data_IF_863985375919
#
_entry.id   IF_863985375919
#
_cell.length_a   1.000
_cell.length_b   1.000
_cell.length_c   1.000
_cell.angle_alpha   90.00
_cell.angle_beta   90.00
_cell.angle_gamma   90.00
#
_symmetry.space_group_name_H-M   'P 1'
#
loop_
_entity.id
_entity.type
_entity.pdbx_description
1 polymer ?
#
# COMPACT_ATOMS: atom_id res chain seq x y z
N UNK A 1 79.69 6.09 8.70
CA UNK A 1 79.38 6.34 7.33
C UNK A 1 77.61 5.77 7.52
N UNK A 2 76.47 6.67 7.57
CA UNK A 2 75.33 6.49 7.82
C UNK A 2 74.51 6.21 6.26
N UNK A 3 74.23 4.46 6.32
CA UNK A 3 73.56 4.17 4.95
C UNK A 3 72.28 5.03 4.71
N UNK A 4 72.11 5.60 3.81
CA UNK A 4 70.36 6.40 3.96
C UNK A 4 69.64 5.37 3.72
N UNK A 5 68.47 4.65 4.61
CA UNK A 5 67.55 3.56 4.35
C UNK A 5 66.60 3.98 2.93
N UNK A 6 66.65 3.61 1.90
CA UNK A 6 65.96 3.80 0.90
C UNK A 6 64.35 3.42 1.51
N UNK A 7 63.30 4.85 0.77
CA UNK A 7 62.31 4.64 1.11
C UNK A 7 61.52 3.23 0.87
N UNK A 8 60.59 2.46 1.96
CA UNK A 8 60.36 1.15 2.24
C UNK A 8 58.97 1.14 0.70
N UNK A 9 58.57 2.40 0.40
CA UNK A 9 57.03 2.54 -0.64
C UNK A 9 57.97 2.33 -1.92
N UNK A 10 59.23 2.56 -2.23
CA UNK A 10 59.29 2.39 -3.06
C UNK A 10 59.70 0.86 -4.18
N UNK A 11 59.91 -0.41 -2.53
CA UNK A 11 59.93 -1.46 -3.47
C UNK A 11 58.64 -2.18 -3.42
N UNK A 12 58.65 -3.12 -4.52
CA UNK A 12 57.78 -4.15 -4.76
C UNK A 12 56.81 -5.13 -4.00
N UNK A 13 58.28 -5.59 -2.61
CA UNK A 13 57.36 -6.26 -2.19
C UNK A 13 56.07 -6.33 -1.12
N UNK A 14 56.59 -5.13 -0.35
CA UNK A 14 55.58 -4.73 0.70
C UNK A 14 54.22 -4.35 -0.05
N UNK A 15 54.20 -4.25 -1.09
CA UNK A 15 52.51 -4.29 -1.91
C UNK A 15 52.30 -5.49 -2.67
N UNK A 16 52.96 -6.60 -2.82
CA UNK A 16 52.73 -7.90 -2.94
C UNK A 16 52.17 -8.74 -1.69
N UNK A 17 52.59 -8.16 -0.77
CA UNK A 17 52.27 -8.68 0.73
C UNK A 17 51.29 -8.25 1.05
N UNK A 18 50.50 -7.29 1.04
CA UNK A 18 49.65 -6.20 0.85
C UNK A 18 48.66 -6.50 0.19
N UNK A 19 48.66 -6.91 -0.97
CA UNK A 19 47.80 -7.20 -2.15
C UNK A 19 46.72 -8.06 -1.54
N UNK A 20 46.93 -9.16 -0.78
CA UNK A 20 46.17 -10.60 -0.61
C UNK A 20 45.29 -10.17 0.53
N UNK A 21 45.37 -9.16 1.92
CA UNK A 21 44.49 -8.36 2.58
C UNK A 21 43.87 -7.37 1.63
N UNK A 22 44.14 -6.54 1.12
CA UNK A 22 43.29 -5.48 0.58
C UNK A 22 41.94 -6.17 -0.60
N UNK A 23 42.48 -7.10 -1.22
CA UNK A 23 41.62 -8.06 -1.66
C UNK A 23 40.88 -8.65 -1.11
N UNK A 24 40.64 -8.94 -0.21
CA UNK A 24 39.76 -9.39 0.58
C UNK A 24 38.81 -8.65 1.40
N UNK A 25 39.55 -7.32 1.54
CA UNK A 25 38.57 -6.23 1.86
C UNK A 25 37.93 -5.41 0.99
N UNK A 26 38.46 -5.52 -0.29
CA UNK A 26 37.84 -5.03 -0.92
C UNK A 26 36.31 -6.00 -1.57
N UNK A 27 36.35 -7.44 -1.84
CA UNK A 27 35.96 -8.00 -2.08
C UNK A 27 34.35 -8.33 -0.68
N UNK A 28 34.75 -8.33 0.50
CA UNK A 28 33.56 -8.12 1.56
C UNK A 28 32.81 -6.94 1.21
N UNK A 29 33.74 -5.50 1.05
CA UNK A 29 32.91 -4.29 0.89
C UNK A 29 32.00 -4.42 -0.63
N UNK A 30 32.00 -5.56 -1.67
CA UNK A 30 31.68 -5.67 -2.66
C UNK A 30 30.23 -6.38 -2.42
N UNK A 31 30.36 -7.70 -1.68
CA UNK A 31 29.90 -8.51 -1.40
C UNK A 31 28.87 -7.96 -0.35
N UNK A 32 29.37 -6.72 0.17
CA UNK A 32 28.06 -5.83 1.20
C UNK A 32 27.29 -4.92 0.55
N UNK A 33 28.05 -4.34 -0.55
CA UNK A 33 27.37 -3.35 -1.05
C UNK A 33 26.50 -4.30 -2.10
N UNK A 34 26.55 -5.60 -2.84
CA UNK A 34 26.08 -6.58 -3.32
C UNK A 34 24.76 -7.06 -2.45
N UNK A 35 25.01 -6.88 -1.16
CA UNK A 35 24.21 -7.63 -0.33
C UNK A 35 22.93 -6.25 0.16
N UNK A 36 23.34 -5.01 0.21
CA UNK A 36 22.63 -3.79 0.40
C UNK A 36 21.70 -3.78 -0.88
N UNK A 37 22.00 -4.23 -2.14
CA UNK A 37 21.59 -3.60 -3.45
C UNK A 37 20.52 -4.65 -3.98
N UNK A 38 21.04 -5.97 -3.76
CA UNK A 38 20.41 -7.08 -3.51
C UNK A 38 19.48 -7.58 -2.63
N UNK A 39 19.20 -7.67 -1.93
CA UNK A 39 18.29 -7.58 -0.09
C UNK A 39 18.05 -6.29 -0.18
N UNK A 40 17.09 -6.08 -1.11
CA UNK A 40 16.05 -4.67 -1.05
C UNK A 40 16.16 -4.62 0.57
N UNK A 41 16.56 -3.39 0.90
CA UNK A 41 16.26 -3.08 2.93
C UNK A 41 14.69 -2.76 3.02
N UNK A 42 14.08 -3.88 2.79
CA UNK A 42 12.42 -3.68 2.61
C UNK A 42 11.58 -4.68 4.37
N UNK A 43 12.67 -4.95 5.23
CA UNK A 43 11.66 -6.31 6.00
C UNK A 43 12.10 -6.18 7.24
N UNK A 44 12.76 -5.14 8.00
CA UNK A 44 13.02 -4.58 9.14
C UNK A 44 12.46 -3.06 9.48
N UNK A 45 12.64 -2.31 9.33
CA UNK A 45 11.61 -0.51 9.18
C UNK A 45 9.96 -1.27 8.98
N UNK A 46 9.95 -1.87 7.78
CA UNK A 46 8.23 -1.99 7.09
C UNK A 46 8.07 -3.01 8.50
N UNK A 47 8.52 -3.69 8.93
CA UNK A 47 7.40 -4.39 10.13
C UNK A 47 7.35 -4.33 11.72
N UNK A 48 8.21 -3.54 11.62
CA UNK A 48 8.14 -2.32 12.78
C UNK A 48 6.77 -1.40 12.85
N UNK A 49 6.66 -0.98 11.49
CA UNK A 49 5.98 0.29 11.19
C UNK A 49 4.25 -0.60 10.80
N UNK A 50 4.73 -1.97 10.14
CA UNK A 50 3.39 -2.61 9.75
C UNK A 50 2.39 -3.07 11.13
N UNK A 51 2.89 -3.67 12.36
CA UNK A 51 2.24 -3.80 13.30
C UNK A 51 1.24 -2.36 13.76
N UNK A 52 2.05 -1.30 13.36
CA UNK A 52 1.51 -0.35 13.86
C UNK A 52 0.66 0.28 13.12
N UNK A 53 1.05 -0.03 11.38
CA UNK A 53 -0.30 0.18 10.14
C UNK A 53 -1.64 -0.68 10.35
N UNK A 54 -1.17 -2.04 10.43
CA UNK A 54 -2.11 -3.08 11.07
C UNK A 54 -2.86 -2.38 12.23
N UNK A 55 -2.71 -2.02 13.51
CA UNK A 55 -3.78 -1.90 14.76
C UNK A 55 -4.31 -0.55 13.87
N UNK A 56 -3.41 0.29 12.95
CA UNK A 56 -4.46 1.30 12.78
C UNK A 56 -5.50 1.15 11.69
N UNK A 57 -5.20 0.37 10.81
CA UNK A 57 -6.31 -0.42 9.66
C UNK A 57 -7.11 -1.36 10.59
N UNK A 58 -7.12 -1.76 11.96
CA UNK A 58 -7.88 -2.97 12.62
C UNK A 58 -8.47 -1.83 13.12
N UNK A 59 -8.23 -0.68 14.00
CA UNK A 59 -8.83 0.25 14.48
C UNK A 59 -10.04 0.91 13.40
N UNK A 60 -9.75 1.76 11.96
CA UNK A 60 -10.47 2.23 11.35
C UNK A 60 -11.38 1.41 10.96
N UNK A 61 -11.28 -0.41 10.49
CA UNK A 61 -12.35 -1.15 10.47
C UNK A 61 -13.59 -1.30 11.39
N UNK A 62 -12.98 -1.21 12.37
CA UNK A 62 -13.94 -1.29 13.97
C UNK A 62 -14.68 -0.29 14.02
N UNK A 63 -14.10 1.31 13.48
CA UNK A 63 -14.92 2.17 13.95
C UNK A 63 -15.89 2.30 12.26
N UNK A 64 -15.37 1.78 11.12
CA UNK A 64 -16.33 1.58 10.61
C UNK A 64 -17.53 0.26 10.80
N UNK A 65 -17.39 -0.48 11.65
CA UNK A 65 -18.26 -1.25 12.14
C UNK A 65 -19.09 -0.98 13.34
N UNK A 66 -18.70 0.01 14.12
CA UNK A 66 -19.18 0.52 15.70
C UNK A 66 -20.25 1.61 14.74
N UNK A 67 -19.73 2.39 13.98
CA UNK A 67 -20.76 3.35 12.98
C UNK A 67 -21.75 2.71 12.59
N UNK A 68 -21.85 0.95 11.70
CA UNK A 68 -22.46 0.43 11.11
C UNK A 68 -22.98 0.64 9.64
N UNK A 69 -21.83 1.16 8.95
CA UNK A 69 -21.55 1.67 7.74
C UNK A 69 -22.01 0.29 6.88
N UNK A 70 -22.71 1.03 5.92
CA UNK A 70 -23.38 -0.14 4.65
C UNK A 70 -22.93 0.59 3.36
N UNK A 71 -22.10 0.34 2.71
CA UNK A 71 -22.14 1.25 1.01
C UNK A 71 -22.26 0.18 0.10
N UNK A 72 -23.32 0.52 -0.72
CA UNK A 72 -23.90 0.46 -2.11
C UNK A 72 -22.85 0.92 -3.21
N UNK A 73 -22.07 0.70 -4.20
CA UNK A 73 -21.27 0.95 -5.24
C UNK A 73 -22.52 0.82 -6.69
N UNK A 74 -22.68 1.38 -7.30
CA UNK A 74 -23.35 0.99 -8.83
C UNK A 74 -22.13 2.23 -9.55
N UNK A 75 -21.88 0.98 -10.79
CA UNK A 75 -21.07 1.50 -11.91
C UNK A 75 -22.31 1.85 -12.76
N UNK A 76 -22.11 2.76 -13.46
CA UNK A 76 -22.97 3.50 -14.50
C UNK A 76 -22.29 3.34 -15.89
N UNK A 77 -22.67 3.01 -17.27
CA UNK A 77 -22.16 3.02 -18.46
C UNK A 77 -20.52 4.17 -18.77
N UNK A 78 -20.92 4.96 -18.56
CA UNK A 78 -20.71 6.65 -18.73
C UNK A 78 -19.15 6.86 -17.86
N UNK A 79 -18.81 5.90 -17.05
CA UNK A 79 -17.02 5.80 -16.08
C UNK A 79 -17.99 6.93 -15.01
N UNK A 80 -19.32 6.85 -14.94
CA UNK A 80 -20.40 7.44 -13.32
C UNK A 80 -20.65 6.60 -12.35
N UNK A 81 -19.57 6.99 -10.98
CA UNK A 81 -20.25 5.62 -9.90
C UNK A 81 -21.31 6.50 -9.20
N UNK A 82 -22.11 5.92 -8.47
CA UNK A 82 -22.94 6.27 -7.03
C UNK A 82 -22.70 5.51 -5.87
N UNK A 83 -22.54 5.96 -5.08
CA UNK A 83 -22.22 5.13 -3.82
C UNK A 83 -23.73 5.69 -3.23
N UNK A 84 -24.10 4.76 -2.30
CA UNK A 84 -24.85 4.78 -1.06
C UNK A 84 -24.39 4.51 -0.09
N UNK A 85 -24.30 5.53 0.97
CA UNK A 85 -23.46 5.28 2.40
C UNK A 85 -24.97 5.20 3.27
N UNK A 86 -24.85 4.34 3.99
CA UNK A 86 -25.79 4.01 5.17
C UNK A 86 -24.88 3.77 6.30
N UNK A 87 -25.71 4.26 7.18
CA UNK A 87 -25.22 4.21 8.71
C UNK A 87 -26.21 3.17 9.57
N UNK A 88 -26.30 2.04 10.01
CA UNK A 88 -27.17 2.05 10.82
C UNK A 88 -27.19 2.27 12.42
N UNK A 89 -26.38 3.09 12.63
CA UNK A 89 -26.16 3.92 14.07
C UNK A 89 -26.64 5.15 14.14
N UNK A 90 -26.81 5.93 13.02
CA UNK A 90 -27.00 7.63 12.75
C UNK A 90 -26.02 8.35 12.78
N UNK A 91 -24.66 7.69 12.23
CA UNK A 91 -23.40 8.39 12.24
C UNK A 91 -23.50 9.62 11.31
N UNK A 92 -23.07 10.60 11.27
CA UNK A 92 -23.00 11.62 10.54
C UNK A 92 -22.31 11.29 9.39
N UNK A 93 -22.66 11.50 7.98
CA UNK A 93 -21.95 11.36 6.85
C UNK A 93 -21.34 12.60 6.34
N UNK A 94 -19.84 12.24 6.06
CA UNK A 94 -19.12 13.03 5.24
C UNK A 94 -19.45 13.69 4.34
N UNK A 95 -18.94 15.02 4.42
CA UNK A 95 -19.62 15.87 2.67
C UNK A 95 -18.55 15.06 1.76
N UNK A 96 -17.90 14.70 1.57
CA UNK A 96 -16.70 14.11 1.07
C UNK A 96 -16.04 12.31 0.85
N UNK A 97 -16.23 11.79 -0.12
CA UNK A 97 -15.63 10.52 0.27
C UNK A 97 -14.65 9.80 -0.78
N UNK A 98 -13.56 9.59 -0.37
CA UNK A 98 -12.65 9.07 -1.58
C UNK A 98 -12.67 7.58 -1.70
N UNK A 99 -13.64 7.48 -2.95
CA UNK A 99 -13.38 5.95 -3.92
C UNK A 99 -12.18 5.60 -4.24
N UNK A 100 -10.99 4.96 -3.86
CA UNK A 100 -9.91 4.22 -4.29
C UNK A 100 -10.25 2.91 -5.14
N UNK A 101 -9.89 2.36 -6.41
CA UNK A 101 -10.18 1.55 -6.96
C UNK A 101 -8.73 1.09 -7.64
N UNK A 102 -7.92 0.57 -7.00
CA UNK A 102 -7.00 -0.71 -7.17
C UNK A 102 -6.93 -1.77 -7.86
N UNK A 103 -6.10 -1.96 -8.40
CA UNK A 103 -6.22 -3.54 -9.87
C UNK A 103 -5.30 -4.25 -9.63
N UNK A 104 -5.68 -5.61 -9.62
CA UNK A 104 -5.14 -6.70 -8.64
C UNK A 104 -3.68 -7.11 -9.61
N UNK A 105 -3.27 -6.79 -10.43
CA UNK A 105 -2.40 -7.26 -11.23
C UNK A 105 -1.48 -6.03 -11.73
N UNK A 106 -1.76 -4.72 -11.73
CA UNK A 106 -0.42 -3.54 -12.04
C UNK A 106 -0.78 -2.75 -11.19
N UNK A 107 0.26 -2.27 -10.14
CA UNK A 107 0.71 -0.99 -9.37
C UNK A 107 0.65 -0.07 -10.35
N UNK A 108 -0.12 0.71 -10.63
CA UNK A 108 -0.05 2.07 -11.66
C UNK A 108 -1.01 2.09 -12.23
N UNK A 109 -2.02 1.14 -12.36
CA UNK A 109 -3.42 2.09 -13.24
C UNK A 109 -4.87 1.77 -11.61
N UNK A 110 -3.85 2.26 -10.59
CA UNK A 110 -5.14 2.56 -9.15
C UNK A 110 -5.58 4.22 -9.45
N UNK A 111 -6.92 4.22 -9.66
CA UNK A 111 -7.65 5.42 -9.85
C UNK A 111 -8.79 5.68 -8.37
N UNK A 112 -8.12 7.22 -7.86
CA UNK A 112 -8.83 7.49 -7.20
C UNK A 112 -10.05 8.62 -7.66
N UNK A 113 -11.02 8.69 -6.94
CA UNK A 113 -11.86 9.52 -7.44
C UNK A 113 -12.39 10.09 -6.16
N UNK A 114 -12.72 11.71 -6.09
CA UNK A 114 -13.24 12.10 -4.66
C UNK A 114 -15.17 12.84 -5.14
N UNK A 115 -15.74 11.52 -4.37
CA UNK A 115 -17.29 11.46 -4.72
C UNK A 115 -17.59 12.44 -3.74
N UNK A 116 -18.77 13.68 -4.26
CA UNK A 116 -19.19 14.72 -3.54
C UNK A 116 -20.74 13.72 -2.85
N UNK A 117 -20.75 13.99 -1.93
CA UNK A 117 -22.28 13.84 -0.91
C UNK A 117 -23.56 14.49 -2.27
N UNK A 118 -24.45 14.19 -2.46
CA UNK A 118 -25.80 14.30 -3.43
C UNK A 118 -27.26 14.41 -2.01
N UNK A 119 -26.24 14.88 -1.19
CA UNK A 119 -27.21 14.57 0.45
C UNK A 119 -28.12 12.89 0.64
N UNK A 120 -28.52 12.57 2.01
CA UNK A 120 -29.35 11.30 2.13
C UNK A 120 -28.35 9.99 2.33
N UNK A 121 -26.88 10.25 2.32
CA UNK A 121 -25.88 9.73 2.20
C UNK A 121 -25.57 8.84 0.43
N UNK A 122 -26.04 9.93 -0.08
CA UNK A 122 -25.52 9.66 -2.01
C UNK A 122 -24.27 10.03 -2.20
N UNK A 123 -23.56 9.73 -2.58
CA UNK A 123 -22.26 10.36 -3.25
C UNK A 123 -22.46 10.17 -4.61
N UNK A 124 -21.70 11.22 -4.99
CA UNK A 124 -21.98 10.53 -7.37
C UNK A 124 -20.36 11.33 -7.21
N UNK A 125 -19.37 10.97 -8.22
CA UNK A 125 -18.39 11.01 -8.73
C UNK A 125 -18.60 10.42 -10.83
N UNK A 126 -17.36 11.18 -11.54
CA UNK A 126 -17.18 10.81 -12.76
C UNK A 126 -15.70 10.37 -12.49
N UNK A 127 -15.26 9.19 -12.99
CA UNK A 127 -13.92 8.73 -13.75
C UNK A 127 -13.76 9.41 -14.32
N UNK A 128 -12.72 10.23 -14.59
CA UNK A 128 -12.26 10.71 -15.96
C UNK A 128 -11.26 9.98 -17.01
N UNK A 129 -11.08 8.37 -16.20
CA UNK A 129 -10.29 7.50 -16.74
C UNK A 129 -11.33 6.50 -17.26
N UNK A 130 -10.75 5.41 -18.17
CA UNK A 130 -11.65 4.71 -18.62
C UNK A 130 -11.15 3.63 -17.61
N UNK A 131 -12.16 2.16 -17.08
CA UNK A 131 -11.63 1.46 -16.24
C UNK A 131 -11.05 0.53 -17.47
N UNK A 132 -10.02 -0.79 -17.03
CA UNK A 132 -9.48 -1.49 -18.28
C UNK A 132 -9.36 -2.43 -17.20
N UNK A 133 -10.48 -3.69 -16.97
CA UNK A 133 -10.20 -4.87 -16.74
C UNK A 133 -11.43 -5.25 -15.55
N UNK A 134 -11.61 -6.40 -15.22
CA UNK A 134 -12.92 -7.23 -14.71
C UNK A 134 -12.79 -7.38 -13.03
N UNK A 135 -11.77 -7.28 -12.36
CA UNK A 135 -11.82 -7.07 -11.22
C UNK A 135 -10.86 -5.81 -10.59
N UNK A 136 -11.48 -5.66 -9.42
CA UNK A 136 -11.48 -4.19 -8.76
C UNK A 136 -11.46 -4.43 -7.51
N UNK A 137 -10.38 -4.02 -6.56
CA UNK A 137 -10.46 -3.80 -4.91
C UNK A 137 -10.88 -2.10 -5.04
N UNK A 138 -12.33 -2.00 -4.22
CA UNK A 138 -12.60 -0.87 -4.31
C UNK A 138 -12.98 -0.50 -2.66
N UNK A 139 -12.05 0.72 -2.62
CA UNK A 139 -11.82 1.28 -1.41
C UNK A 139 -12.32 2.24 -1.37
N UNK A 140 -13.41 2.59 -0.14
CA UNK A 140 -13.87 3.80 0.02
C UNK A 140 -13.16 4.48 1.64
N UNK A 141 -12.80 5.58 1.52
CA UNK A 141 -12.36 6.43 2.87
C UNK A 141 -12.71 7.32 3.10
N UNK A 142 -12.78 7.77 4.20
CA UNK A 142 -13.35 8.88 4.33
C UNK A 142 -12.38 10.21 4.30
N UNK A 143 -12.22 11.52 4.42
CA UNK A 143 -11.64 12.66 3.97
C UNK A 143 -10.34 12.60 5.45
N UNK A 144 -11.28 12.51 6.55
CA UNK A 144 -10.50 12.72 7.70
C UNK A 144 -9.36 11.19 7.86
N UNK A 145 -9.76 10.22 6.86
CA UNK A 145 -9.59 8.61 7.03
C UNK A 145 -9.81 8.09 8.69
N UNK A 146 -10.86 8.61 9.37
CA UNK A 146 -11.27 7.46 10.59
C UNK A 146 -12.10 6.31 10.33
N UNK A 147 -12.62 5.83 9.26
CA UNK A 147 -13.17 5.05 8.47
C UNK A 147 -12.75 4.41 7.20
N UNK A 148 -12.40 3.05 6.68
CA UNK A 148 -12.48 2.63 5.65
C UNK A 148 -13.44 1.40 5.84
N UNK A 149 -13.81 1.68 4.21
CA UNK A 149 -14.77 0.16 3.74
C UNK A 149 -13.52 -0.61 2.66
N UNK A 150 -13.46 -1.66 2.05
CA UNK A 150 -12.85 -2.47 1.24
C UNK A 150 -13.48 -3.51 0.37
N UNK A 151 -13.68 -3.40 -0.65
CA UNK A 151 -15.05 -4.86 -1.30
C UNK A 151 -14.05 -5.39 -2.55
N UNK A 152 -14.09 -6.36 -2.66
CA UNK A 152 -13.48 -6.76 -4.23
C UNK A 152 -15.15 -6.69 -5.22
N UNK A 153 -14.66 -5.87 -6.54
CA UNK A 153 -15.79 -6.00 -7.62
C UNK A 153 -15.42 -6.75 -8.44
N UNK A 154 -16.17 -8.08 -8.88
CA UNK A 154 -16.54 -8.26 -10.28
C UNK A 154 -16.80 -7.90 -10.95
N UNK A 155 -16.47 -6.50 -11.69
CA UNK A 155 -17.52 -6.20 -12.91
C UNK A 155 -18.42 -6.43 -13.59
N UNK A 156 -17.49 -7.77 -14.17
CA UNK A 156 -17.67 -8.72 -15.51
C UNK A 156 -19.43 -9.39 -14.83
N UNK A 157 -19.48 -9.65 -14.16
CA UNK A 157 -20.88 -10.34 -13.67
C UNK A 157 -22.12 -9.41 -12.85
N UNK A 158 -21.48 -8.30 -11.88
CA UNK A 158 -22.00 -7.36 -11.23
C UNK A 158 -22.29 -5.81 -11.59
N UNK A 159 -23.37 -4.97 -12.23
CA UNK A 159 -23.31 -3.81 -12.34
C UNK A 159 -23.48 -3.08 -10.93
N UNK A 160 -23.50 -3.68 -9.99
CA UNK A 160 -23.68 -2.76 -8.78
C UNK A 160 -22.86 -3.94 -7.56
N UNK A 161 -21.99 -3.51 -6.54
CA UNK A 161 -21.56 -3.98 -5.51
C UNK A 161 -22.07 -3.55 -4.26
N UNK A 162 -22.35 -4.44 -3.09
CA UNK A 162 -23.11 -4.51 -1.80
C UNK A 162 -21.90 -4.33 -1.02
N UNK A 163 -21.41 -3.40 -0.41
CA UNK A 163 -20.22 -3.25 0.36
C UNK A 163 -20.64 -3.48 2.10
N UNK A 164 -20.32 -4.32 2.56
CA UNK A 164 -20.44 -4.35 4.62
C UNK A 164 -19.48 -4.64 4.80
N UNK A 165 -19.29 -3.60 5.75
CA UNK A 165 -17.52 -4.08 6.73
C UNK A 165 -17.99 -5.95 7.19
N UNK A 166 -17.19 -6.67 6.31
CA UNK A 166 -17.11 -8.08 6.55
C UNK A 166 -16.36 -8.14 7.58
N UNK A 167 -16.67 -8.34 8.97
CA UNK A 167 -15.97 -9.28 10.20
C UNK A 167 -15.11 -9.91 9.68
N UNK A 168 -13.92 -9.89 10.65
CA UNK A 168 -12.84 -10.81 9.73
C UNK A 168 -13.29 -12.10 10.20
N UNK A 169 -12.81 -12.82 8.82
CA UNK A 169 -13.21 -14.34 8.54
C UNK A 169 -12.83 -15.26 10.40
N UNK A 170 -14.12 -15.40 10.84
CA UNK A 170 -14.40 -16.36 11.85
C UNK A 170 -13.98 -17.91 11.20
N UNK A 171 -12.80 -18.16 11.25
CA UNK A 171 -12.43 -19.72 10.67
C UNK A 171 -13.31 -20.53 11.58
N UNK A 172 -14.16 -20.81 11.14
CA UNK A 172 -14.76 -21.80 11.03
C UNK A 172 -13.99 -23.02 11.16
N UNK A 173 -12.70 -23.53 12.18
CA UNK A 173 -12.59 -24.84 12.66
C UNK A 173 -13.13 -25.75 13.47
N UNK A 174 -13.85 -26.64 13.02
CA UNK A 174 -14.60 -27.89 13.17
C UNK A 174 -14.99 -28.20 15.06
#
# INVERSE_FOLDING_TARGET
>A
MRTAAQPWYREPWPWILAAGPVAVILAGIVTVWLAIKSNDGLVADDYYKQGLEVNQVIQRDRRAEELGLQAEVFAGNNGSFRVLLTSTQGAALPEKVRLKLAHPAKAGFDQEITLASDGQGAYSGKLNNPIVGNRWLVRLEDESGNWRLSAEWAMEKQESLSMKVTAPVSSSNR
#
